data_IF_984582479345
#
_entry.id   IF_984582479345
#
_cell.length_a   1.000
_cell.length_b   1.000
_cell.length_c   1.000
_cell.angle_alpha   90.00
_cell.angle_beta   90.00
_cell.angle_gamma   90.00
#
_symmetry.space_group_name_H-M   'P 1'
#
loop_
_entity.id
_entity.type
_entity.pdbx_description
1 polymer ?
#
# COMPACT_ATOMS: atom_id res chain seq x y z
N UNK A 1 -1.50 -23.50 -2.31
CA UNK A 1 -0.72 -22.17 -2.65
C UNK A 1 -1.69 -20.62 -2.97
N UNK A 2 -2.14 -20.31 -1.63
CA UNK A 2 -3.55 -19.22 -1.88
C UNK A 2 -2.44 -17.65 -2.36
N UNK A 3 -1.95 -17.61 -3.82
CA UNK A 3 -1.68 -16.46 -4.03
C UNK A 3 -3.07 -15.48 -4.28
N UNK A 4 -3.40 -14.78 -2.63
CA UNK A 4 -4.13 -13.55 -3.07
C UNK A 4 -3.47 -12.81 -3.38
N UNK A 5 -3.62 -12.78 -5.40
CA UNK A 5 -3.04 -11.26 -5.43
C UNK A 5 -3.82 -10.19 -4.63
N UNK A 6 -3.46 -9.26 -3.59
CA UNK A 6 -3.43 -8.37 -3.59
C UNK A 6 -3.36 -7.02 -4.57
N UNK A 7 -3.43 -7.34 -5.61
CA UNK A 7 -3.11 -6.27 -6.72
C UNK A 7 -4.40 -4.75 -6.45
N UNK A 8 -4.05 -4.09 -5.78
CA UNK A 8 -4.99 -2.52 -5.43
C UNK A 8 -6.02 -3.07 -6.07
N UNK A 9 -7.29 -3.28 -5.61
CA UNK A 9 -8.69 -3.09 -6.76
C UNK A 9 -9.78 -2.51 -5.46
N UNK A 10 -9.68 -1.06 -5.59
CA UNK A 10 -10.78 -0.61 -4.32
C UNK A 10 -11.70 -0.64 -5.04
N UNK A 11 -13.07 -1.00 -4.51
CA UNK A 11 -14.32 -0.53 -4.54
C UNK A 11 -14.20 0.79 -4.06
N UNK A 12 -13.78 1.18 -3.09
CA UNK A 12 -13.75 2.61 -2.89
C UNK A 12 -12.48 3.06 -1.95
N UNK A 13 -11.73 3.67 -2.29
CA UNK A 13 -10.78 4.41 -1.66
C UNK A 13 -11.04 6.02 -0.91
N UNK A 14 -10.29 6.40 -0.29
CA UNK A 14 -10.41 7.56 0.19
C UNK A 14 -8.85 8.05 1.29
N UNK A 15 -8.42 9.15 0.97
CA UNK A 15 -7.52 9.98 1.83
C UNK A 15 -7.98 10.17 3.26
N UNK A 16 -7.39 9.50 4.03
CA UNK A 16 -8.20 10.27 5.96
C UNK A 16 -7.48 11.23 6.12
N UNK A 17 -6.27 11.34 5.89
CA UNK A 17 -5.41 12.67 6.06
C UNK A 17 -4.00 13.22 4.87
N UNK A 18 -3.82 14.02 4.81
CA UNK A 18 -2.75 14.51 4.18
C UNK A 18 -1.73 14.81 5.20
N UNK A 19 -0.01 13.88 4.88
CA UNK A 19 0.56 14.59 5.54
C UNK A 19 1.37 15.79 4.80
N UNK A 20 1.15 17.17 5.58
CA UNK A 20 2.07 18.40 4.65
C UNK A 20 3.24 18.62 4.77
N UNK A 21 3.58 18.13 3.12
CA UNK A 21 4.89 18.30 2.81
C UNK A 21 6.05 18.35 3.39
N UNK A 22 6.38 16.88 3.76
CA UNK A 22 7.92 16.89 4.21
C UNK A 22 8.44 17.08 2.25
N UNK A 23 9.71 17.11 2.89
CA UNK A 23 10.70 17.09 1.68
C UNK A 23 10.73 15.64 0.92
N UNK A 24 10.20 15.94 -0.86
CA UNK A 24 9.88 14.75 -1.31
C UNK A 24 11.51 14.51 -2.17
N UNK A 25 12.24 13.36 -2.08
CA UNK A 25 12.97 13.65 -2.62
C UNK A 25 13.01 13.36 -4.53
N UNK A 26 13.64 14.27 -4.90
CA UNK A 26 13.26 15.00 -6.68
C UNK A 26 12.54 13.77 -7.49
N UNK A 27 13.11 12.51 -7.28
CA UNK A 27 13.00 11.51 -8.16
C UNK A 27 11.77 10.49 -8.09
N UNK A 28 11.12 10.78 -6.39
CA UNK A 28 10.23 10.59 -6.06
C UNK A 28 8.55 11.87 -6.02
N UNK A 29 9.00 13.00 -7.16
CA UNK A 29 7.92 14.07 -6.33
C UNK A 29 6.94 13.90 -7.74
N UNK A 30 6.42 12.62 -8.80
CA UNK A 30 5.86 12.12 -9.62
C UNK A 30 4.84 11.65 -8.21
N UNK A 31 5.32 10.67 -7.35
CA UNK A 31 4.71 9.96 -6.67
C UNK A 31 4.29 10.93 -5.47
N UNK A 32 4.29 12.14 -4.85
CA UNK A 32 3.97 13.18 -3.53
C UNK A 32 2.25 12.93 -3.50
N UNK A 33 2.03 12.66 -4.53
CA UNK A 33 0.14 12.38 -4.14
C UNK A 33 -0.07 10.92 -3.50
N UNK A 34 0.51 10.30 -3.15
CA UNK A 34 0.17 8.98 -2.84
C UNK A 34 0.75 9.19 -0.75
N UNK A 35 1.26 10.45 -0.72
CA UNK A 35 1.69 10.36 1.11
C UNK A 35 0.36 11.18 1.62
N UNK A 36 0.32 9.77 2.58
CA UNK A 36 -0.94 10.09 3.48
C UNK A 36 -1.16 8.58 3.76
N UNK A 37 -2.34 9.23 4.99
CA UNK A 37 -3.44 7.63 5.27
C UNK A 37 -3.92 7.60 4.16
N UNK A 38 -4.93 6.40 4.27
CA UNK A 38 -5.98 5.93 3.21
C UNK A 38 -6.54 4.59 3.74
N UNK A 39 -7.62 4.67 3.75
CA UNK A 39 -8.60 3.50 3.90
C UNK A 39 -9.25 3.12 2.65
N UNK A 40 -9.56 1.81 2.37
CA UNK A 40 -10.75 1.33 1.65
C UNK A 40 -11.37 0.23 1.73
N UNK A 41 -11.82 -0.32 0.94
CA UNK A 41 -12.59 -1.42 0.78
C UNK A 41 -12.07 -2.44 -0.94
N UNK A 42 -12.14 -3.48 -0.33
CA UNK A 42 -11.74 -4.33 -1.68
C UNK A 42 -12.35 -5.63 -1.88
N UNK A 43 -12.07 -6.21 -2.63
CA UNK A 43 -12.61 -7.29 -3.07
C UNK A 43 -11.18 -8.39 -3.04
N UNK A 44 -11.02 -9.30 -2.56
CA UNK A 44 -10.57 -10.78 -2.40
C UNK A 44 -10.92 -11.51 -3.44
N UNK A 45 -10.06 -12.19 -4.25
CA UNK A 45 -10.29 -13.23 -4.88
C UNK A 45 -9.28 -14.46 -4.81
N UNK A 46 -9.83 -15.73 -4.28
CA UNK A 46 -8.66 -16.67 -4.20
C UNK A 46 -9.44 -18.18 -3.73
N UNK A 47 -8.89 -18.98 -4.74
CA UNK A 47 -9.61 -20.45 -4.41
C UNK A 47 -10.72 -20.78 -4.41
N UNK A 48 -10.82 -22.28 -3.73
CA UNK A 48 -12.25 -22.92 -3.92
C UNK A 48 -13.55 -21.23 -2.73
N UNK A 49 -12.36 -20.93 -1.94
CA UNK A 49 -13.46 -19.74 -1.34
C UNK A 49 -13.88 -18.95 -1.60
N UNK A 50 -14.02 -18.66 -2.98
CA UNK A 50 -14.80 -17.44 -3.79
C UNK A 50 -14.36 -16.22 -3.69
N UNK A 51 -15.26 -15.69 -3.51
CA UNK A 51 -14.59 -13.99 -3.43
C UNK A 51 -14.97 -13.12 -1.63
N UNK A 52 -14.56 -12.47 -1.32
CA UNK A 52 -14.46 -12.04 0.36
C UNK A 52 -14.33 -10.54 0.31
N UNK A 53 -15.39 -9.31 1.29
CA UNK A 53 -14.89 -8.20 1.00
C UNK A 53 -13.75 -8.32 2.47
N UNK A 54 -12.58 -7.36 1.92
CA UNK A 54 -11.90 -6.48 2.64
C UNK A 54 -11.95 -5.24 3.12
N UNK A 55 -11.12 -4.92 4.20
CA UNK A 55 -10.80 -3.20 4.57
C UNK A 55 -9.63 -3.25 4.06
N UNK A 56 -9.04 -2.70 3.95
CA UNK A 56 -7.65 -2.08 3.98
C UNK A 56 -7.11 -0.53 4.33
N UNK A 57 -6.42 -0.61 5.45
CA UNK A 57 -5.65 0.58 5.54
C UNK A 57 -3.92 1.02 5.55
N UNK A 58 -3.73 1.80 4.57
CA UNK A 58 -2.56 2.61 4.27
C UNK A 58 -1.77 3.60 4.54
N UNK A 59 -0.89 3.55 5.43
CA UNK A 59 0.14 4.47 5.83
C UNK A 59 1.27 4.78 4.50
N UNK A 60 1.46 5.72 3.95
CA UNK A 60 2.36 5.88 3.08
C UNK A 60 3.02 7.46 3.54
N UNK A 61 4.55 7.33 3.97
CA UNK A 61 4.92 8.47 4.41
C UNK A 61 6.17 8.50 3.74
N UNK A 62 7.07 9.37 3.65
CA UNK A 62 8.76 10.06 3.88
C UNK A 62 9.08 10.64 4.68
N UNK A 63 10.22 10.66 4.80
CA UNK A 63 11.32 11.47 6.06
C UNK A 63 12.49 12.31 4.98
N UNK A 64 11.79 12.38 3.49
CA UNK A 64 12.89 13.24 2.87
C UNK A 64 14.06 12.39 2.03
N UNK A 65 14.67 11.19 2.53
CA UNK A 65 15.49 10.73 1.66
C UNK A 65 14.82 9.71 0.72
N UNK A 66 15.56 9.02 -0.08
CA UNK A 66 15.52 8.99 -1.53
C UNK A 66 14.57 7.20 -1.50
N UNK A 67 13.34 7.31 -0.77
CA UNK A 67 12.23 6.48 -0.97
C UNK A 67 11.40 6.71 0.10
N UNK A 68 9.62 6.11 -0.03
CA UNK A 68 9.01 6.78 0.14
C UNK A 68 8.35 5.43 0.82
N UNK A 69 8.07 4.84 2.70
CA UNK A 69 7.99 3.92 3.35
C UNK A 69 6.27 4.18 2.81
N UNK A 70 6.21 2.44 2.93
CA UNK A 70 4.72 1.87 2.61
C UNK A 70 4.20 1.03 4.02
N UNK A 71 2.90 1.14 4.09
CA UNK A 71 2.58 -0.01 5.34
C UNK A 71 1.30 -0.26 5.18
N UNK A 72 0.54 -1.38 4.55
CA UNK A 72 -0.44 -1.84 4.48
C UNK A 72 -0.97 -3.23 5.13
N UNK A 73 -2.26 -2.61 5.62
CA UNK A 73 -3.02 -3.68 6.53
C UNK A 73 -4.37 -3.65 6.66
N UNK A 74 -4.64 -5.65 5.91
CA UNK A 74 -5.70 -5.70 5.78
C UNK A 74 -6.28 -6.40 7.18
N UNK A 75 -8.04 -5.82 6.91
CA UNK A 75 -9.17 -6.48 7.91
C UNK A 75 -9.97 -7.63 7.27
N UNK A 76 -10.78 -8.25 7.51
CA UNK A 76 -12.17 -9.16 7.58
C UNK A 76 -12.74 -9.29 8.75
N UNK A 77 -13.62 -9.37 8.40
CA UNK A 77 -14.80 -9.30 9.82
C UNK A 77 -14.39 -8.56 10.96
N UNK A 78 -13.25 -7.18 10.75
CA UNK A 78 -13.23 -6.61 12.36
C UNK A 78 -11.71 -7.10 12.53
N UNK A 79 -11.61 -8.39 12.20
CA UNK A 79 -10.21 -9.21 12.63
C UNK A 79 -8.93 -8.72 11.41
N UNK A 80 -7.96 -8.52 12.27
CA UNK A 80 -6.26 -8.26 10.99
C UNK A 80 -6.43 -9.67 10.87
N UNK A 81 -6.03 -9.87 8.89
CA UNK A 81 -5.46 -10.64 8.18
C UNK A 81 -3.94 -10.25 7.67
N UNK A 82 -4.14 -9.71 6.88
CA UNK A 82 -2.87 -9.75 6.21
C UNK A 82 -1.84 -8.11 6.17
N UNK A 83 -0.55 -8.23 6.31
CA UNK A 83 0.01 -6.92 6.71
C UNK A 83 0.94 -6.96 5.54
N UNK A 84 1.70 -5.99 4.89
CA UNK A 84 2.91 -5.78 4.06
C UNK A 84 3.39 -4.63 3.86
N UNK A 85 4.37 -4.41 3.94
CA UNK A 85 5.18 -2.85 4.58
C UNK A 85 6.20 -2.82 3.51
N UNK A 86 7.42 -1.70 3.49
CA UNK A 86 8.47 -2.27 2.76
C UNK A 86 8.80 -0.45 2.31
N UNK A 87 8.76 -0.52 0.92
CA UNK A 87 9.69 1.07 0.14
C UNK A 87 9.19 1.21 -1.29
N UNK A 88 9.28 2.56 -1.69
CA UNK A 88 9.40 2.81 -3.30
C UNK A 88 10.84 3.60 -2.94
N UNK A 89 10.91 3.35 -4.75
CA UNK A 89 12.40 3.60 -4.76
C UNK A 89 12.36 4.32 -5.96
N UNK A 90 12.49 5.41 -6.34
CA UNK A 90 12.37 6.25 -8.06
C UNK A 90 13.95 6.30 -8.73
N UNK A 91 14.06 5.54 -9.61
CA UNK A 91 15.52 6.02 -10.33
C UNK A 91 15.41 7.20 -11.70
N UNK A 92 16.51 7.54 -11.62
CA UNK A 92 16.56 8.40 -12.48
C UNK A 92 16.36 8.45 -14.12
N UNK A 93 15.90 7.10 -14.25
CA UNK A 93 15.26 6.59 -15.64
C UNK A 93 13.53 6.82 -15.73
N UNK A 94 13.46 7.43 -14.69
CA UNK A 94 11.67 7.70 -14.20
C UNK A 94 10.74 5.89 -13.73
N UNK A 95 11.82 4.99 -13.73
CA UNK A 95 11.13 3.81 -13.36
C UNK A 95 11.36 3.66 -11.84
N UNK A 96 10.12 3.21 -11.54
CA UNK A 96 10.14 3.08 -9.53
C UNK A 96 9.88 1.68 -9.10
N UNK A 97 10.97 1.20 -8.37
CA UNK A 97 11.03 -0.25 -7.44
C UNK A 97 10.54 0.16 -6.30
N UNK A 98 9.56 -1.20 -6.45
CA UNK A 98 9.10 -1.88 -4.55
C UNK A 98 9.63 -2.46 -3.82
N UNK A 99 10.29 -2.63 -3.12
CA UNK A 99 10.49 -3.83 -2.10
C UNK A 99 9.59 -3.43 -1.29
N UNK A 100 9.33 -5.01 -0.29
CA UNK A 100 8.55 -5.63 0.58
C UNK A 100 8.31 -6.69 0.70
N UNK A 101 7.95 -6.78 1.91
CA UNK A 101 7.86 -8.45 2.97
C UNK A 101 6.58 -7.93 3.70
N UNK A 102 6.30 -9.24 3.61
CA UNK A 102 4.54 -9.17 4.17
C UNK A 102 4.49 -10.53 5.39
N UNK A 103 3.49 -10.66 5.80
CA UNK A 103 3.10 -11.30 7.27
C UNK A 103 2.98 -13.05 7.12
N UNK A 104 2.89 -13.16 5.53
CA UNK A 104 2.91 -14.60 4.83
C UNK A 104 4.10 -14.99 4.75
N UNK A 105 5.65 -14.39 4.97
CA UNK A 105 6.90 -14.45 4.72
C UNK A 105 7.04 -14.52 3.08
N UNK A 106 6.90 -13.71 2.37
CA UNK A 106 6.73 -13.18 1.19
C UNK A 106 7.73 -11.99 0.89
#
# INVERSE_FOLDING_TARGET
SYLARCMIVFLSIYQMSKKIAADVYTSLNKLRFLLGRWRGVGIGKGGPSGQWAYEELLEISTTGQPWISYVGNGYKDNAARHCEMGFFRGHTDGHVSMCLTDTLGM
#
